data_IF_983015657157
#
_entry.id   IF_983015657157
#
_cell.length_a   1.000
_cell.length_b   1.000
_cell.length_c   1.000
_cell.angle_alpha   90.00
_cell.angle_beta   90.00
_cell.angle_gamma   90.00
#
_symmetry.space_group_name_H-M   'P 1'
#
loop_
_entity.id
_entity.type
_entity.pdbx_description
1 polymer ?
#
# COMPACT_ATOMS: atom_id res chain seq x y z
N UNK A 1 -17.84 5.67 15.97
CA UNK A 1 -17.59 4.33 14.88
C UNK A 1 -16.95 4.55 13.25
N UNK A 2 -16.62 3.18 12.82
CA UNK A 2 -15.84 3.88 11.93
C UNK A 2 -16.54 3.51 10.20
N UNK A 3 -16.53 4.85 9.66
CA UNK A 3 -17.24 4.30 8.36
C UNK A 3 -16.19 4.09 7.25
N UNK A 4 -17.08 3.59 5.87
CA UNK A 4 -16.29 2.87 5.10
C UNK A 4 -17.03 3.63 3.64
N UNK A 5 -16.52 3.61 2.83
CA UNK A 5 -16.78 4.53 1.51
C UNK A 5 -16.31 4.38 0.04
N UNK A 6 -16.72 3.18 -0.60
CA UNK A 6 -16.12 3.08 -2.13
C UNK A 6 -16.98 2.55 -3.22
N UNK A 7 -16.24 3.34 -4.92
CA UNK A 7 -16.52 3.73 -5.98
C UNK A 7 -16.50 2.40 -6.73
N UNK A 8 -17.41 1.85 -7.69
CA UNK A 8 -17.29 0.72 -8.56
C UNK A 8 -17.61 0.85 -9.96
N UNK A 9 -16.45 0.35 -10.83
CA UNK A 9 -17.24 0.66 -12.38
C UNK A 9 -17.18 -0.04 -13.16
N UNK A 10 -17.69 -0.59 -14.34
CA UNK A 10 -18.02 -1.35 -15.27
C UNK A 10 -17.38 -2.74 -15.19
N UNK A 11 -17.46 -4.03 -14.67
CA UNK A 11 -17.30 -5.27 -15.10
C UNK A 11 -16.13 -5.96 -14.68
N UNK A 12 -14.92 -5.28 -13.70
CA UNK A 12 -14.21 -5.88 -13.24
C UNK A 12 -14.63 -5.69 -11.30
N UNK A 13 -14.81 -6.57 -10.73
CA UNK A 13 -14.59 -6.54 -8.83
C UNK A 13 -13.37 -7.03 -8.92
N UNK A 14 -12.25 -6.53 -8.82
CA UNK A 14 -11.39 -7.23 -8.47
C UNK A 14 -11.21 -7.54 -6.31
N UNK A 15 -11.59 -9.10 -6.39
CA UNK A 15 -11.93 -9.82 -5.24
C UNK A 15 -10.36 -9.44 -4.19
N UNK A 16 -10.43 -8.45 -3.14
CA UNK A 16 -9.09 -8.48 -2.40
C UNK A 16 -10.47 -8.03 -0.98
N UNK A 17 -10.40 -9.12 0.06
CA UNK A 17 -11.61 -8.90 1.63
C UNK A 17 -11.13 -7.84 1.62
N UNK A 18 -11.64 -6.27 1.75
CA UNK A 18 -11.79 -5.52 2.49
C UNK A 18 -13.04 -4.50 1.69
N UNK A 19 -14.37 -4.75 2.31
CA UNK A 19 -15.79 -4.24 1.56
C UNK A 19 -15.59 -2.58 1.55
N UNK A 20 -15.26 -2.32 0.62
CA UNK A 20 -14.93 -0.99 0.87
C UNK A 20 -16.23 -0.01 -0.07
N UNK A 21 -17.13 -0.26 -0.91
CA UNK A 21 -18.12 0.08 -1.75
C UNK A 21 -19.01 0.45 -1.04
N UNK A 22 -19.43 0.92 0.21
CA UNK A 22 -20.55 1.86 0.80
C UNK A 22 -20.75 2.73 1.91
N UNK A 23 -21.27 3.77 1.46
CA UNK A 23 -21.69 4.95 2.52
C UNK A 23 -22.52 4.23 3.76
N UNK A 24 -22.34 3.94 4.64
CA UNK A 24 -23.34 4.21 5.71
C UNK A 24 -23.60 5.19 6.49
N UNK A 25 -25.11 5.28 7.15
CA UNK A 25 -25.53 6.24 8.30
C UNK A 25 -26.31 5.57 9.08
N UNK A 26 -26.74 5.94 10.18
CA UNK A 26 -27.12 5.94 11.36
C UNK A 26 -28.84 5.60 11.56
N UNK A 27 -29.43 6.21 10.09
CA UNK A 27 -30.54 6.26 9.96
C UNK A 27 -31.26 7.82 9.96
N UNK A 28 -32.19 7.90 9.63
CA UNK A 28 -33.05 9.42 9.55
C UNK A 28 -34.41 8.97 10.77
N UNK A 29 -35.12 9.78 11.32
CA UNK A 29 -36.44 9.59 11.85
C UNK A 29 -37.21 10.50 11.40
N UNK A 30 -38.66 10.03 11.42
CA UNK A 30 -39.49 11.38 10.75
C UNK A 30 -40.40 10.49 11.23
N UNK A 31 -41.19 11.24 12.85
CA UNK A 31 -42.24 10.69 13.04
C UNK A 31 -43.86 10.98 12.96
N UNK A 32 -43.69 11.84 11.90
CA UNK A 32 -44.95 12.38 11.27
C UNK A 32 -45.42 11.58 10.37
N UNK A 33 -44.75 11.70 9.12
CA UNK A 33 -44.68 11.33 7.66
C UNK A 33 -44.39 9.80 7.66
N UNK A 34 -42.60 9.56 8.10
CA UNK A 34 -41.94 8.34 7.67
C UNK A 34 -41.16 8.92 6.80
N UNK A 35 -40.14 7.87 6.55
CA UNK A 35 -39.12 8.36 5.65
C UNK A 35 -39.88 8.16 3.82
N UNK A 36 -39.60 8.49 3.19
CA UNK A 36 -39.87 7.97 1.12
C UNK A 36 -38.82 7.49 0.49
N UNK A 37 -37.72 8.47 1.10
CA UNK A 37 -36.62 7.67 0.43
C UNK A 37 -34.93 8.76 0.87
N UNK A 38 -33.86 7.95 0.46
CA UNK A 38 -32.53 8.40 0.38
C UNK A 38 -31.78 8.65 -1.16
N UNK A 39 -31.49 9.61 -0.89
CA UNK A 39 -30.36 9.95 -2.26
C UNK A 39 -29.41 10.43 -1.40
N UNK A 40 -28.01 10.01 -2.06
CA UNK A 40 -26.19 10.12 -2.21
C UNK A 40 -25.70 11.04 -3.21
N UNK A 41 -24.74 11.73 -2.18
CA UNK A 41 -24.42 12.98 -3.48
C UNK A 41 -22.80 12.87 -3.39
N UNK A 42 -22.49 12.83 -4.49
CA UNK A 42 -20.76 13.28 -4.07
C UNK A 42 -20.39 14.75 -4.98
N UNK A 43 -19.74 15.84 -3.92
CA UNK A 43 -18.94 16.49 -4.24
C UNK A 43 -17.38 17.16 -4.39
N UNK A 44 -16.96 17.89 -4.79
CA UNK A 44 -15.68 18.52 -4.39
C UNK A 44 -15.49 19.45 -3.06
N UNK A 45 -16.75 19.41 -2.41
CA UNK A 45 -16.55 20.78 -1.16
C UNK A 45 -17.89 19.87 -0.35
N UNK A 46 -17.43 20.37 1.09
CA UNK A 46 -18.88 19.53 1.67
C UNK A 46 -20.51 20.24 1.25
N UNK A 47 -20.93 19.22 1.11
CA UNK A 47 -22.82 19.43 1.10
C UNK A 47 -23.01 19.63 -0.31
N UNK A 48 -21.54 20.18 -1.16
CA UNK A 48 -22.07 19.85 -2.82
C UNK A 48 -22.34 18.25 -3.49
N UNK A 49 -22.96 18.59 -4.70
CA UNK A 49 -23.24 17.54 -5.84
C UNK A 49 -22.26 17.05 -7.30
N UNK A 50 -21.48 18.44 -6.83
CA UNK A 50 -20.56 18.67 -8.30
C UNK A 50 -20.21 17.37 -9.30
N UNK A 51 -20.28 16.09 -8.78
CA UNK A 51 -19.35 15.11 -8.75
C UNK A 51 -20.66 14.24 -9.33
N UNK A 52 -21.19 13.72 -8.11
CA UNK A 52 -22.38 12.87 -8.33
C UNK A 52 -23.99 13.64 -7.81
N UNK A 53 -24.70 13.65 -8.83
CA UNK A 53 -25.91 14.44 -8.37
C UNK A 53 -26.97 13.39 -8.09
N UNK A 54 -28.08 12.96 -7.30
CA UNK A 54 -29.19 11.96 -7.25
C UNK A 54 -28.78 11.19 -7.71
N UNK A 55 -28.53 9.79 -6.39
CA UNK A 55 -28.41 8.84 -6.31
C UNK A 55 -29.17 8.28 -5.48
N UNK A 56 -30.38 7.35 -5.91
CA UNK A 56 -31.43 6.90 -4.85
C UNK A 56 -30.57 5.49 -4.72
N UNK A 57 -30.72 4.66 -3.76
CA UNK A 57 -29.36 3.48 -3.54
C UNK A 57 -31.09 2.63 -3.58
N UNK A 58 -32.25 2.79 -3.58
CA UNK A 58 -33.48 1.79 -3.08
C UNK A 58 -34.27 2.34 -4.31
N UNK A 59 -33.84 2.50 -5.17
CA UNK A 59 -34.88 2.86 -6.58
C UNK A 59 -35.34 1.42 -6.94
N UNK A 60 -34.42 0.40 -6.94
CA UNK A 60 -34.76 -0.93 -7.46
C UNK A 60 -35.30 -1.85 -6.39
N UNK A 61 -35.86 -1.33 -5.09
CA UNK A 61 -36.52 -2.25 -3.96
C UNK A 61 -37.64 -1.93 -4.28
N UNK A 62 -38.57 -3.19 -3.64
CA UNK A 62 -40.08 -3.14 -3.80
C UNK A 62 -40.75 -2.33 -2.51
N UNK A 63 -40.25 -2.93 -1.33
CA UNK A 63 -40.88 -2.59 0.11
C UNK A 63 -39.95 -1.94 0.66
N UNK A 64 -40.21 -1.03 1.21
CA UNK A 64 -39.24 -0.13 2.39
C UNK A 64 -38.29 -1.18 3.92
N UNK A 65 -38.90 -2.38 4.09
CA UNK A 65 -38.42 -3.10 5.03
C UNK A 65 -37.73 -3.99 4.44
N UNK A 66 -36.85 -3.70 3.43
CA UNK A 66 -35.73 -4.10 2.50
C UNK A 66 -34.62 -2.77 2.37
N UNK A 67 -35.18 -1.84 2.47
CA UNK A 67 -34.17 -0.55 3.37
C UNK A 67 -32.58 -0.52 3.32
N UNK A 68 -31.88 -0.19 3.56
CA UNK A 68 -30.61 -0.80 4.19
C UNK A 68 -29.90 0.99 4.76
N UNK A 69 -29.51 1.27 5.80
CA UNK A 69 -28.91 2.68 5.78
C UNK A 69 -27.30 2.39 5.29
N UNK A 70 -27.17 2.06 4.07
CA UNK A 70 -25.95 1.97 3.10
C UNK A 70 -26.20 2.25 1.77
N UNK A 71 -25.31 2.99 0.91
CA UNK A 71 -26.01 2.86 -0.74
C UNK A 71 -24.46 2.71 -1.12
N UNK A 72 -23.83 1.94 -2.44
CA UNK A 72 -23.33 2.10 -3.42
C UNK A 72 -23.45 2.55 -4.53
N UNK A 73 -22.36 3.41 -4.77
CA UNK A 73 -22.29 4.82 -5.80
C UNK A 73 -21.87 3.81 -7.32
N UNK A 74 -22.58 3.18 -8.47
CA UNK A 74 -22.33 3.13 -9.43
C UNK A 74 -23.59 3.26 -10.14
N UNK A 75 -23.37 3.57 -11.43
CA UNK A 75 -22.01 3.97 -12.52
C UNK A 75 -21.53 5.32 -12.08
N UNK A 76 -20.31 5.15 -12.28
CA UNK A 76 -19.83 6.75 -12.23
C UNK A 76 -20.33 8.15 -13.47
N UNK A 77 -20.84 9.13 -13.49
CA UNK A 77 -21.30 9.89 -14.38
C UNK A 77 -20.44 9.82 -15.41
N UNK A 78 -20.53 9.82 -16.52
CA UNK A 78 -19.91 10.36 -17.56
C UNK A 78 -19.57 11.81 -17.22
N UNK A 79 -18.19 12.27 -17.91
CA UNK A 79 -16.88 11.73 -18.43
C UNK A 79 -16.36 10.87 -18.18
N UNK A 80 -16.50 10.46 -16.64
CA UNK A 80 -15.12 9.68 -15.63
C UNK A 80 -15.59 8.46 -15.91
N UNK A 81 -14.38 7.12 -16.30
CA UNK A 81 -14.99 5.99 -15.88
C UNK A 81 -14.45 5.61 -14.49
N UNK A 82 -13.58 6.20 -14.20
CA UNK A 82 -13.26 6.30 -12.62
C UNK A 82 -12.85 7.62 -12.08
N UNK A 83 -13.25 7.50 -10.79
CA UNK A 83 -13.06 8.94 -9.63
C UNK A 83 -11.76 9.03 -9.87
N UNK A 84 -11.42 10.19 -10.61
CA UNK A 84 -9.99 10.61 -10.75
C UNK A 84 -9.29 11.09 -9.59
N UNK A 85 -8.26 11.45 -9.05
CA UNK A 85 -7.17 11.56 -8.09
C UNK A 85 -7.62 12.79 -7.77
N UNK A 86 -8.26 13.26 -6.05
CA UNK A 86 -8.44 13.92 -5.48
C UNK A 86 -9.59 13.61 -4.27
N UNK A 87 -9.79 14.68 -3.56
CA UNK A 87 -10.75 14.54 -2.60
C UNK A 87 -12.23 15.15 -2.85
N UNK A 88 -13.32 14.38 -2.05
CA UNK A 88 -14.37 13.36 -2.38
C UNK A 88 -15.03 13.75 -0.89
N UNK A 89 -16.37 14.77 -0.83
CA UNK A 89 -17.27 14.57 0.47
C UNK A 89 -18.68 14.25 0.10
N UNK A 90 -19.25 13.24 1.04
CA UNK A 90 -20.21 12.65 0.53
C UNK A 90 -21.30 12.93 1.64
N UNK A 91 -22.72 13.27 0.76
CA UNK A 91 -23.68 14.09 1.60
C UNK A 91 -24.35 12.95 1.69
N UNK A 92 -25.71 12.82 2.31
CA UNK A 92 -26.69 12.16 2.12
C UNK A 92 -28.06 13.39 2.44
N UNK A 93 -28.84 12.82 1.97
CA UNK A 93 -30.53 12.91 1.88
C UNK A 93 -31.07 12.79 2.26
N UNK A 94 -32.73 12.66 3.68
CA UNK A 94 -33.55 12.13 3.53
C UNK A 94 -35.17 12.80 3.19
N UNK A 95 -35.72 12.29 2.31
CA UNK A 95 -36.71 12.75 1.79
C UNK A 95 -38.47 12.09 3.13
N UNK A 96 -39.11 13.17 3.04
CA UNK A 96 -40.07 12.76 4.37
C UNK A 96 -41.48 11.89 2.95
N UNK A 97 -42.50 11.51 3.93
CA UNK A 97 -43.13 10.77 3.28
C UNK A 97 -44.75 11.38 3.34
N UNK A 98 -44.92 12.73 2.80
CA UNK A 98 -45.98 13.63 3.54
C UNK A 98 -46.74 12.99 1.91
N UNK A 99 -48.48 12.88 2.34
CA UNK A 99 -49.20 12.82 1.38
C UNK A 99 -49.70 13.63 1.19
N UNK A 100 -50.17 14.87 2.03
CA UNK A 100 -51.03 16.03 1.76
C UNK A 100 -49.67 17.37 2.39
N UNK A 101 -49.19 18.08 1.27
CA UNK A 101 -48.06 19.10 1.35
C UNK A 101 -46.73 19.14 0.70
N UNK A 102 -45.82 19.89 0.22
CA UNK A 102 -44.91 19.75 -0.03
C UNK A 102 -43.55 18.58 0.47
N UNK A 103 -42.53 17.84 -0.18
CA UNK A 103 -42.23 17.23 0.43
C UNK A 103 -40.60 18.50 0.77
N UNK A 104 -40.17 17.45 2.46
CA UNK A 104 -39.35 18.20 3.26
C UNK A 104 -37.94 17.09 2.78
N UNK A 105 -36.64 17.80 2.91
CA UNK A 105 -35.68 16.96 2.95
C UNK A 105 -34.39 17.41 3.68
N UNK A 106 -33.81 16.69 4.46
CA UNK A 106 -32.84 16.70 5.61
C UNK A 106 -31.69 16.24 5.09
N UNK A 107 -30.71 17.43 4.99
CA UNK A 107 -29.42 17.13 4.62
C UNK A 107 -28.06 16.64 5.67
N UNK A 108 -27.15 15.96 5.15
CA UNK A 108 -26.09 15.73 6.77
C UNK A 108 -25.10 15.33 5.45
N UNK A 109 -24.00 16.34 6.14
CA UNK A 109 -22.91 16.50 5.53
C UNK A 109 -21.80 16.19 5.85
N UNK A 110 -20.69 14.98 5.34
CA UNK A 110 -19.50 14.54 6.11
C UNK A 110 -18.18 15.38 6.07
N UNK A 111 -17.74 16.33 7.05
CA UNK A 111 -16.79 17.12 6.86
C UNK A 111 -15.23 16.46 6.48
N UNK A 112 -15.13 15.01 6.82
CA UNK A 112 -13.78 14.69 6.50
C UNK A 112 -13.88 13.87 4.40
N UNK A 113 -13.30 14.61 3.93
CA UNK A 113 -13.14 14.23 2.48
C UNK A 113 -12.72 12.86 2.02
N UNK A 114 -13.07 11.78 1.48
CA UNK A 114 -12.45 10.67 0.85
C UNK A 114 -11.17 11.23 0.01
N UNK A 115 -9.80 10.98 0.45
CA UNK A 115 -9.03 10.85 -0.70
C UNK A 115 -9.49 9.57 -1.63
N UNK A 116 -8.93 9.88 -2.96
CA UNK A 116 -8.79 9.13 -4.16
C UNK A 116 -7.44 9.16 -4.15
N UNK A 117 -6.91 8.05 -4.60
CA UNK A 117 -5.57 8.09 -5.28
C UNK A 117 -5.30 6.74 -6.05
N UNK A 118 -4.94 7.11 -7.51
CA UNK A 118 -4.98 6.27 -8.50
C UNK A 118 -3.15 5.78 -9.05
N UNK A 119 -2.74 7.21 -8.13
CA UNK A 119 -0.93 6.89 -8.73
C UNK A 119 -0.07 5.96 -8.52
N UNK A 120 0.61 4.94 -9.28
CA UNK A 120 1.44 4.69 -8.87
C UNK A 120 3.08 5.19 -7.75
N UNK A 121 3.12 4.30 -6.90
CA UNK A 121 4.05 4.78 -6.02
C UNK A 121 5.25 4.84 -6.93
N UNK A 122 6.95 5.48 -6.74
CA UNK A 122 7.58 5.69 -7.50
C UNK A 122 8.32 5.46 -6.34
N UNK A 123 9.58 4.81 -6.69
CA UNK A 123 10.63 4.47 -6.05
C UNK A 123 12.71 4.94 -7.04
N UNK A 124 13.30 5.70 -6.65
CA UNK A 124 14.14 6.64 -7.53
C UNK A 124 14.78 5.74 -7.02
N UNK A 125 15.71 5.17 -5.96
CA UNK A 125 16.80 4.69 -5.93
C UNK A 125 17.09 3.76 -4.36
N UNK A 126 17.84 2.54 -4.79
CA UNK A 126 17.85 2.00 -3.45
C UNK A 126 19.39 1.06 -3.22
N UNK A 127 20.10 2.07 -2.27
CA UNK A 127 21.19 2.29 -1.89
C UNK A 127 21.68 2.22 -0.49
N UNK A 128 22.66 2.17 0.08
CA UNK A 128 23.65 2.08 1.58
C UNK A 128 22.88 0.54 2.02
N UNK A 129 23.08 -0.34 0.85
CA UNK A 129 23.07 -1.71 1.72
C UNK A 129 24.43 -2.22 2.24
N UNK A 130 24.46 -2.31 3.89
CA UNK A 130 25.63 -2.94 4.31
C UNK A 130 24.67 -4.36 5.11
N UNK A 131 25.81 -4.84 5.63
CA UNK A 131 25.40 -5.97 6.44
C UNK A 131 26.31 -6.18 7.59
N UNK A 132 25.97 -6.33 8.65
CA UNK A 132 26.73 -6.25 10.01
C UNK A 132 26.84 -7.92 10.32
N UNK A 133 28.18 -8.48 9.94
CA UNK A 133 28.05 -10.07 10.30
C UNK A 133 27.89 -10.43 11.98
N UNK A 134 28.59 -9.47 12.62
CA UNK A 134 29.02 -9.64 14.05
C UNK A 134 27.17 -9.72 15.02
N UNK A 135 25.93 -8.51 14.08
CA UNK A 135 25.02 -8.20 14.70
C UNK A 135 23.91 -8.67 13.54
N UNK A 136 24.25 -10.12 13.01
CA UNK A 136 23.27 -10.51 11.33
C UNK A 136 22.44 -9.54 10.97
N UNK A 137 22.73 -7.86 11.03
CA UNK A 137 21.87 -7.27 10.42
C UNK A 137 21.84 -6.56 9.14
N UNK A 138 20.74 -6.54 8.02
CA UNK A 138 21.33 -5.96 7.45
C UNK A 138 20.26 -4.42 7.14
N UNK A 139 20.95 -3.78 7.03
CA UNK A 139 20.51 -2.13 6.04
C UNK A 139 20.70 -1.85 5.20
N UNK A 140 19.47 -1.40 4.39
CA UNK A 140 18.91 -0.81 3.19
C UNK A 140 18.56 0.66 3.16
N UNK A 141 18.88 1.50 2.61
CA UNK A 141 18.49 2.70 2.34
C UNK A 141 17.17 3.16 0.79
N UNK A 142 16.30 3.60 0.64
CA UNK A 142 15.55 3.46 -0.39
C UNK A 142 15.02 5.27 -0.10
N UNK A 143 15.09 6.03 -1.64
CA UNK A 143 14.48 7.15 -1.59
C UNK A 143 13.19 6.65 -2.74
N UNK A 144 12.00 7.14 -2.25
CA UNK A 144 11.04 6.86 -2.89
C UNK A 144 9.41 7.86 -2.51
N UNK A 145 8.60 7.76 -3.20
CA UNK A 145 7.71 8.79 -3.15
C UNK A 145 6.31 8.46 -3.82
N UNK A 146 5.59 9.20 -3.31
CA UNK A 146 3.98 8.91 -3.74
C UNK A 146 3.10 10.45 -3.82
N UNK A 147 2.75 11.00 -4.95
CA UNK A 147 1.89 11.99 -4.81
C UNK A 147 0.88 12.45 -4.23
N UNK A 148 -0.05 11.86 -3.34
CA UNK A 148 -1.22 12.30 -3.05
C UNK A 148 -1.57 11.65 -1.86
N UNK A 149 -1.39 9.77 -1.68
CA UNK A 149 -1.57 9.15 -0.44
C UNK A 149 -0.53 8.93 0.51
N UNK A 150 0.54 9.23 -0.12
CA UNK A 150 1.54 8.99 0.66
C UNK A 150 1.78 7.55 0.93
N UNK A 151 2.95 7.04 1.71
CA UNK A 151 4.10 5.50 1.50
C UNK A 151 3.43 5.00 2.89
N UNK A 152 3.05 3.85 3.13
CA UNK A 152 2.42 3.25 4.35
C UNK A 152 3.15 1.95 4.56
N UNK A 153 3.69 1.36 3.55
CA UNK A 153 4.26 0.00 3.88
C UNK A 153 5.81 0.33 3.00
N UNK A 154 6.85 -0.68 3.06
CA UNK A 154 7.57 -1.31 3.01
C UNK A 154 7.74 -2.52 2.68
N UNK A 155 8.04 -3.50 1.90
CA UNK A 155 8.64 -4.90 1.57
C UNK A 155 9.76 -5.06 1.69
N UNK A 156 10.67 -5.59 2.45
CA UNK A 156 11.80 -6.63 1.91
C UNK A 156 11.92 -7.68 1.63
N UNK A 157 12.35 -8.33 0.83
CA UNK A 157 12.49 -9.57 -0.15
C UNK A 157 14.23 -10.02 -0.88
N UNK A 158 14.88 -10.94 -0.48
CA UNK A 158 16.07 -11.22 -0.79
C UNK A 158 15.96 -12.09 -1.74
N UNK A 159 17.21 -12.09 -3.07
CA UNK A 159 16.90 -13.20 -3.72
C UNK A 159 18.25 -13.54 -4.15
N UNK A 160 18.33 -14.85 -4.88
CA UNK A 160 20.30 -14.68 -5.56
C UNK A 160 20.35 -14.05 -6.83
N UNK A 161 19.04 -13.86 -7.27
CA UNK A 161 19.55 -12.74 -8.08
C UNK A 161 18.33 -11.61 -8.34
N UNK A 162 18.59 -10.26 -9.18
CA UNK A 162 17.61 -9.34 -9.66
C UNK A 162 16.44 -9.94 -9.58
N UNK A 163 15.92 -11.12 -9.35
CA UNK A 163 14.10 -11.13 -9.92
C UNK A 163 13.73 -12.08 -9.04
N UNK A 164 14.44 -13.47 -8.52
CA UNK A 164 13.85 -14.19 -7.40
C UNK A 164 14.04 -13.57 -6.10
N UNK A 165 12.89 -14.24 -5.05
CA UNK A 165 12.46 -14.08 -3.21
C UNK A 165 13.60 -15.05 -2.49
N UNK A 166 14.35 -16.08 -3.24
CA UNK A 166 14.76 -16.89 -2.28
C UNK A 166 15.26 -17.05 -1.61
N UNK A 167 16.35 -16.12 -0.93
CA UNK A 167 17.06 -16.05 0.44
C UNK A 167 16.04 -15.35 1.17
N UNK A 168 14.66 -14.81 0.86
CA UNK A 168 13.93 -14.45 1.73
C UNK A 168 12.86 -13.68 1.16
N UNK A 169 11.88 -14.39 1.05
CA UNK A 169 10.06 -14.11 0.94
C UNK A 169 10.09 -12.66 1.78
N UNK A 170 8.96 -12.11 0.56
CA UNK A 170 8.01 -10.76 1.13
C UNK A 170 7.84 -10.27 2.43
N UNK A 171 8.65 -9.77 3.22
CA UNK A 171 8.68 -9.11 4.77
C UNK A 171 7.78 -7.82 4.58
N UNK A 172 6.64 -8.10 5.21
CA UNK A 172 5.95 -6.34 5.55
C UNK A 172 6.58 -5.41 6.76
N UNK A 173 6.34 -4.67 6.37
CA UNK A 173 7.31 -3.54 7.57
C UNK A 173 6.58 -2.35 7.33
N UNK A 174 6.61 -1.39 8.30
CA UNK A 174 5.77 0.32 8.19
C UNK A 174 6.90 0.90 7.82
N UNK A 175 6.53 1.98 6.80
CA UNK A 175 6.98 2.61 5.81
C UNK A 175 8.34 3.53 6.60
N UNK A 176 9.69 2.98 6.04
CA UNK A 176 10.86 3.94 6.54
C UNK A 176 11.64 4.20 5.60
N UNK A 177 12.34 4.51 5.28
CA UNK A 177 13.45 5.10 4.51
C UNK A 177 14.45 4.54 4.72
N UNK A 178 14.67 4.09 5.99
CA UNK A 178 15.55 3.22 6.25
C UNK A 178 15.78 2.31 6.71
N UNK A 179 15.68 0.91 6.24
CA UNK A 179 15.32 -0.09 6.45
C UNK A 179 16.39 -0.84 7.15
N UNK A 180 16.02 -1.37 8.60
CA UNK A 180 16.71 -2.54 8.91
C UNK A 180 16.27 -3.72 9.70
N UNK A 181 17.14 -5.27 9.13
CA UNK A 181 16.62 -6.18 9.01
C UNK A 181 17.42 -7.29 9.76
N UNK A 182 17.03 -8.08 10.98
CA UNK A 182 18.06 -9.19 11.35
C UNK A 182 17.91 -10.24 10.38
N UNK A 183 18.61 -10.51 9.91
CA UNK A 183 18.45 -11.70 8.71
C UNK A 183 20.05 -12.49 8.79
N UNK A 184 19.82 -13.81 9.14
CA UNK A 184 21.43 -14.71 8.84
C UNK A 184 21.75 -14.71 7.05
N UNK A 185 22.61 -14.08 5.87
CA UNK A 185 22.91 -14.86 4.96
C UNK A 185 23.58 -15.98 4.54
N UNK A 186 23.19 -15.89 3.82
CA UNK A 186 23.89 -17.39 3.06
C UNK A 186 25.34 -17.12 2.98
N UNK A 187 26.44 -17.84 3.32
CA UNK A 187 27.71 -17.39 3.13
C UNK A 187 27.96 -17.89 1.48
N UNK A 188 29.30 -16.87 1.30
CA UNK A 188 29.33 -17.40 -0.67
C UNK A 188 28.53 -17.06 -1.83
N UNK A 189 27.18 -16.88 -1.46
CA UNK A 189 25.93 -16.54 -2.41
C UNK A 189 25.83 -14.90 -2.65
N UNK A 190 25.95 -14.52 -3.46
CA UNK A 190 25.36 -13.03 -4.13
C UNK A 190 23.88 -12.95 -3.94
N UNK A 191 23.21 -11.89 -2.77
CA UNK A 191 22.24 -11.81 -2.58
C UNK A 191 21.58 -10.57 -2.98
N UNK A 192 20.52 -10.14 -3.81
CA UNK A 192 19.75 -8.56 -4.28
C UNK A 192 19.03 -8.48 -3.42
N UNK A 193 19.06 -7.08 -2.87
CA UNK A 193 18.03 -6.84 -2.34
C UNK A 193 16.70 -5.75 -3.01
N UNK A 194 15.73 -6.14 -2.69
CA UNK A 194 14.59 -5.88 -3.05
C UNK A 194 13.76 -5.03 -2.38
N UNK A 195 13.02 -3.90 -2.59
CA UNK A 195 12.27 -3.59 -1.52
C UNK A 195 10.83 -2.80 -2.16
N UNK A 196 10.28 -3.21 -2.04
CA UNK A 196 8.42 -2.45 -2.57
C UNK A 196 7.87 -1.65 -1.79
N UNK A 197 7.73 -0.47 -2.28
CA UNK A 197 6.71 0.48 -1.69
C UNK A 197 5.62 0.76 -2.33
N UNK A 198 5.28 0.45 -1.02
CA UNK A 198 3.03 0.75 -0.93
C UNK A 198 2.51 1.74 -0.18
N UNK A 199 1.79 2.17 -1.15
CA UNK A 199 1.00 3.65 -1.32
C UNK A 199 -0.26 3.03 -0.32
N UNK A 200 -0.67 3.87 0.52
CA UNK A 200 -1.51 3.79 1.34
C UNK A 200 -2.60 4.84 1.93
N UNK A 201 -3.93 5.00 1.96
CA UNK A 201 -4.54 5.79 2.46
C UNK A 201 -4.16 5.75 4.54
N UNK A 202 -3.04 6.83 4.65
CA UNK A 202 -3.13 7.55 6.14
C UNK A 202 -4.59 7.60 6.82
N UNK A 203 -5.33 7.75 6.64
CA UNK A 203 -6.77 7.81 7.27
C UNK A 203 -7.51 6.73 6.84
N UNK A 204 -8.53 6.11 7.87
CA UNK A 204 -9.42 5.07 7.52
C UNK A 204 -10.73 5.48 6.92
N UNK A 205 -10.75 6.77 6.24
CA UNK A 205 -11.31 7.64 5.14
C UNK A 205 -10.84 7.83 4.00
N UNK A 206 -9.85 7.54 3.63
CA UNK A 206 -9.17 7.10 2.30
C UNK A 206 -9.04 5.87 1.58
N UNK A 207 -9.13 6.02 0.09
CA UNK A 207 -9.44 4.72 -1.09
C UNK A 207 -8.42 4.08 -0.90
N UNK A 208 -7.77 2.74 -0.13
CA UNK A 208 -6.69 1.51 -0.12
C UNK A 208 -6.72 1.53 -1.60
N UNK A 209 -6.03 2.29 -2.50
CA UNK A 209 -5.35 1.23 -3.78
C UNK A 209 -4.04 0.74 -3.02
N UNK A 210 -3.69 -0.41 -2.93
CA UNK A 210 -2.43 -0.98 -2.39
C UNK A 210 -1.77 -1.31 -3.68
N UNK A 211 -0.92 0.27 -4.20
CA UNK A 211 -0.34 0.28 -5.68
C UNK A 211 1.14 0.49 -5.29
N UNK A 212 1.58 -0.55 -5.78
CA UNK A 212 2.69 -1.14 -5.31
C UNK A 212 3.87 -0.68 -6.55
N UNK A 213 5.40 -0.91 -6.31
CA UNK A 213 6.16 -0.49 -6.95
C UNK A 213 7.78 -1.32 -6.39
N UNK A 214 8.37 -2.12 -7.03
CA UNK A 214 9.55 -2.71 -6.57
C UNK A 214 10.56 -1.84 -7.24
N UNK A 215 12.11 -1.74 -6.39
CA UNK A 215 12.91 -1.18 -6.23
C UNK A 215 13.86 -2.41 -6.32
N UNK A 216 14.97 -2.64 -7.16
CA UNK A 216 16.54 -3.24 -6.56
C UNK A 216 17.34 -2.57 -6.39
N UNK A 217 18.35 -3.36 -5.84
CA UNK A 217 19.21 -2.63 -5.85
C UNK A 217 20.48 -2.70 -7.10
N UNK A 218 21.01 -1.54 -7.17
CA UNK A 218 22.57 -1.28 -8.26
C UNK A 218 22.81 -2.31 -8.29
N UNK A 219 23.25 -3.26 -7.12
CA UNK A 219 24.61 -4.54 -6.56
C UNK A 219 24.01 -5.10 -5.50
N UNK A 220 24.81 -6.30 -5.56
CA UNK A 220 24.76 -7.47 -4.87
C UNK A 220 25.63 -7.73 -3.82
N UNK A 221 25.46 -8.12 -2.63
CA UNK A 221 26.16 -8.33 -1.39
C UNK A 221 26.72 -9.71 -1.47
N UNK A 222 27.77 -10.42 -1.03
CA UNK A 222 28.77 -11.49 -0.91
C UNK A 222 28.69 -11.55 0.80
N UNK A 223 28.60 -12.02 1.49
CA UNK A 223 28.58 -12.10 3.09
C UNK A 223 29.83 -13.64 2.79
N UNK A 224 31.44 -13.86 3.52
CA UNK A 224 32.24 -14.57 3.62
C UNK A 224 32.76 -15.14 4.83
N UNK A 225 32.33 -15.68 5.37
CA UNK A 225 32.82 -15.58 6.93
C UNK A 225 33.68 -17.00 6.94
N UNK A 226 34.48 -17.58 6.02
CA UNK A 226 35.53 -18.16 5.61
C UNK A 226 37.22 -17.72 5.67
N UNK A 227 37.93 -18.17 6.47
CA UNK A 227 39.38 -17.54 6.20
C UNK A 227 40.04 -17.96 5.17
N UNK A 228 40.73 -17.46 4.45
CA UNK A 228 41.97 -17.54 3.51
C UNK A 228 42.54 -19.03 3.87
N UNK A 229 42.84 -20.38 3.33
CA UNK A 229 43.66 -21.67 3.41
C UNK A 229 44.94 -21.06 3.73
N UNK A 230 45.48 -21.26 4.70
CA UNK A 230 47.08 -20.76 4.06
C UNK A 230 47.71 -21.83 3.33
N UNK A 231 48.15 -21.66 2.84
CA UNK A 231 49.47 -22.51 1.85
C UNK A 231 50.56 -22.58 2.63
N UNK A 232 51.87 -23.54 2.13
CA UNK A 232 53.14 -23.93 2.72
C UNK A 232 53.91 -22.33 2.41
N UNK A 233 54.65 -22.08 3.43
CA UNK A 233 55.68 -21.39 2.68
C UNK A 233 56.72 -21.74 2.48
N UNK A 234 57.44 -21.72 1.18
CA UNK A 234 58.50 -21.91 0.82
C UNK A 234 59.32 -21.69 0.37
N UNK A 235 60.82 -21.82 1.44
CA UNK A 235 61.78 -20.84 1.32
C UNK A 235 63.10 -21.25 -0.03
N UNK A 236 62.42 -21.83 -0.92
CA UNK A 236 63.82 -22.39 -1.80
C UNK A 236 63.59 -21.15 -2.67
N UNK A 237 64.84 -20.85 -3.48
CA UNK A 237 65.45 -20.11 -4.41
C UNK A 237 64.29 -20.39 -5.84
N UNK A 238 63.76 -21.39 -5.87
CA UNK A 238 62.94 -21.82 -7.31
C UNK A 238 61.29 -21.87 -6.59
N UNK A 239 60.13 -20.98 -7.23
CA UNK A 239 59.07 -20.96 -7.18
C UNK A 239 58.25 -22.81 -7.18
N UNK A 240 57.84 -22.87 -5.84
CA UNK A 240 57.45 -24.09 -5.26
C UNK A 240 58.47 -25.17 -4.81
N UNK A 241 59.59 -24.38 -4.49
CA UNK A 241 60.70 -25.54 -3.63
C UNK A 241 60.83 -24.95 -2.28
N UNK A 242 60.84 -25.87 -1.54
CA UNK A 242 61.31 -25.70 -0.32
C UNK A 242 63.10 -25.74 0.35
N UNK A 243 63.77 -25.43 0.94
CA UNK A 243 64.70 -25.78 1.36
C UNK A 243 64.77 -26.68 2.06
N UNK A 244 65.26 -28.09 1.46
CA UNK A 244 65.58 -28.93 2.67
C UNK A 244 66.46 -29.00 3.41
N UNK A 245 67.80 -27.59 3.71
CA UNK A 245 68.66 -27.47 4.66
C UNK A 245 69.47 -26.31 4.56
N UNK A 246 69.16 -25.86 5.71
CA UNK A 246 70.01 -24.36 6.06
C UNK A 246 71.05 -24.96 7.16
N UNK A 247 72.35 -24.80 6.43
CA UNK A 247 73.32 -24.90 7.73
C UNK A 247 73.12 -23.78 8.47
N UNK A 248 72.94 -24.42 9.84
CA UNK A 248 72.95 -23.84 11.33
C UNK A 248 73.65 -22.75 11.05
N UNK A 249 74.60 -21.93 11.13
CA UNK A 249 75.32 -20.67 11.32
C UNK A 249 75.74 -20.88 13.08
N UNK A 250 76.67 -21.61 13.55
CA UNK A 250 77.11 -21.80 14.12
C UNK A 250 77.50 -20.54 14.79
N UNK A 251 77.05 -19.37 15.76
CA UNK A 251 78.16 -18.04 16.27
C UNK A 251 77.55 -18.69 17.77
#
# INVERSE_FOLDING_TARGET
>A
MPWSILVCNVGECALFDIPLDQANWDGFIDRESGILGYTVLIGLTECKDDVHADHDPHKHLFDKSQWTHSAMISPIPAPYTKLPDGKYFITVRALNDVKYGGPLVTTVCHSTPLTVDNSRPEIYDVYGIEYDEDLPLLKASHVSGDPHSGLVYNDLCLGHSARDCNEMDWKRMGYSPDIQYAVKLTDGVRIWVKIKVINGGITKAQLKMDLRKIGVANQAIIVDNTPPIAGQVLDGSVQGTDLQFTKEYQQ
#
